data_IF_377917479420
#
_entry.id   IF_377917479420
#
_cell.length_a   1.000
_cell.length_b   1.000
_cell.length_c   1.000
_cell.angle_alpha   90.00
_cell.angle_beta   90.00
_cell.angle_gamma   90.00
#
_symmetry.space_group_name_H-M   'P 1'
#
loop_
_entity.id
_entity.type
_entity.pdbx_description
1 polymer ?
#
# COMPACT_ATOMS: atom_id res chain seq x y z
N UNK A 1 -1.92 2.81 -36.01
CA UNK A 1 -1.26 3.88 -34.89
C UNK A 1 -2.41 4.30 -33.78
N UNK A 2 -3.66 4.38 -34.20
CA UNK A 2 -4.27 4.49 -32.84
C UNK A 2 -4.51 3.44 -31.85
N UNK A 3 -4.19 2.06 -31.93
CA UNK A 3 -3.92 1.35 -30.43
C UNK A 3 -3.10 1.66 -29.25
N UNK A 4 -2.06 2.71 -29.74
CA UNK A 4 -1.29 3.64 -28.67
C UNK A 4 -1.46 4.31 -28.15
N UNK A 5 -3.19 5.53 -28.42
CA UNK A 5 -3.46 6.55 -27.98
C UNK A 5 -4.14 6.17 -26.65
N UNK A 6 -4.86 4.47 -26.78
CA UNK A 6 -5.99 4.26 -25.91
C UNK A 6 -5.15 3.54 -24.63
N UNK A 7 -3.85 3.09 -24.76
CA UNK A 7 -3.66 2.85 -23.30
C UNK A 7 -2.85 3.99 -22.74
N UNK A 8 -2.62 5.10 -23.10
CA UNK A 8 -1.92 6.02 -22.71
C UNK A 8 -3.37 7.01 -21.86
N UNK A 9 -4.59 7.29 -22.38
CA UNK A 9 -5.74 7.14 -21.51
C UNK A 9 -6.18 6.51 -20.55
N UNK A 10 -6.04 4.98 -20.91
CA UNK A 10 -6.23 3.75 -19.16
C UNK A 10 -5.32 4.12 -18.51
N UNK A 11 -3.89 4.76 -18.42
CA UNK A 11 -2.91 5.15 -17.49
C UNK A 11 -2.97 6.27 -17.02
N UNK A 12 -3.76 7.04 -18.03
CA UNK A 12 -4.00 8.79 -17.09
C UNK A 12 -5.38 8.93 -16.26
N UNK A 13 -6.46 7.30 -16.09
CA UNK A 13 -7.61 7.35 -15.52
C UNK A 13 -7.02 6.90 -14.34
N UNK A 14 -6.01 6.66 -13.94
CA UNK A 14 -5.29 5.64 -13.05
C UNK A 14 -4.56 6.23 -11.77
N UNK A 15 -4.23 8.08 -11.97
CA UNK A 15 -3.74 9.05 -11.71
C UNK A 15 -4.16 9.67 -11.03
N UNK A 16 -5.92 9.74 -10.98
CA UNK A 16 -6.55 10.60 -10.49
C UNK A 16 -6.40 10.63 -8.68
N UNK A 17 -5.94 9.52 -7.77
CA UNK A 17 -6.15 9.59 -6.32
C UNK A 17 -4.80 10.20 -5.96
N UNK A 18 -4.08 10.58 -6.82
CA UNK A 18 -2.47 10.97 -5.40
C UNK A 18 -2.40 12.11 -5.23
N UNK A 19 -3.55 13.03 -5.13
CA UNK A 19 -3.74 14.32 -4.02
C UNK A 19 -4.73 13.65 -3.22
N UNK A 20 -5.23 12.39 -2.80
CA UNK A 20 -6.19 12.28 -1.53
C UNK A 20 -5.05 10.83 -0.82
N UNK A 21 -3.42 10.81 -1.16
CA UNK A 21 -2.35 10.28 -0.58
C UNK A 21 -1.73 10.57 0.49
N UNK A 22 -1.57 12.29 0.23
CA UNK A 22 -0.77 12.96 1.26
C UNK A 22 -1.35 13.04 2.62
N UNK A 23 -2.91 13.23 2.93
CA UNK A 23 -3.33 12.81 3.83
C UNK A 23 -4.00 11.66 4.89
N UNK A 24 -3.63 10.54 4.14
CA UNK A 24 -4.30 8.98 4.57
C UNK A 24 -3.25 7.98 5.19
N UNK A 25 -2.48 8.64 6.34
CA UNK A 25 -1.81 8.00 6.99
C UNK A 25 -2.17 7.53 8.31
N UNK A 26 -3.34 7.14 8.48
CA UNK A 26 -3.79 7.30 10.02
C UNK A 26 -3.92 5.89 11.01
N UNK A 27 -2.48 5.07 10.44
CA UNK A 27 -2.35 3.87 11.32
C UNK A 27 -2.01 3.97 12.88
N UNK A 28 -1.59 5.19 12.75
CA UNK A 28 -1.66 5.92 14.21
C UNK A 28 -2.70 5.63 15.42
N UNK A 29 -4.01 6.01 14.43
CA UNK A 29 -5.23 6.02 14.99
C UNK A 29 -5.85 4.92 15.58
N UNK A 30 -5.12 3.36 15.12
CA UNK A 30 -5.35 2.13 15.80
C UNK A 30 -5.02 1.98 17.14
N UNK A 31 -3.83 2.46 17.57
CA UNK A 31 -3.23 2.25 19.01
C UNK A 31 -3.74 2.76 19.92
N UNK A 32 -3.63 2.83 21.04
CA UNK A 32 -4.33 3.32 22.57
C UNK A 32 -2.93 3.95 23.19
N UNK A 33 -2.71 4.96 22.87
CA UNK A 33 -1.07 5.84 23.07
C UNK A 33 -1.39 5.90 24.95
N UNK A 34 -2.60 6.54 25.19
CA UNK A 34 -3.09 7.02 26.83
C UNK A 34 -3.61 5.94 27.29
N UNK A 35 -3.42 4.60 27.31
CA UNK A 35 -3.67 3.24 28.10
C UNK A 35 -3.59 3.52 29.58
N UNK A 36 -3.68 4.42 31.00
CA UNK A 36 -3.21 4.32 31.95
C UNK A 36 -2.10 3.40 32.82
N UNK A 37 -2.35 2.41 32.40
CA UNK A 37 -1.31 1.09 32.52
C UNK A 37 -0.17 0.38 31.55
N UNK A 38 0.12 1.10 30.46
CA UNK A 38 1.58 0.51 30.23
C UNK A 38 2.83 1.16 30.49
N UNK A 39 3.30 0.07 31.14
CA UNK A 39 4.62 0.61 31.72
C UNK A 39 5.60 0.51 30.23
N UNK A 40 4.95 1.24 29.37
CA UNK A 40 5.82 1.20 28.08
C UNK A 40 7.14 2.29 28.68
N UNK A 41 8.36 1.29 28.39
CA UNK A 41 9.48 1.86 28.28
C UNK A 41 9.73 3.27 27.43
N UNK A 42 10.09 4.23 27.56
CA UNK A 42 10.32 5.40 27.01
C UNK A 42 11.06 5.37 25.60
N UNK A 43 10.17 4.74 24.92
CA UNK A 43 10.53 4.15 23.09
C UNK A 43 9.36 5.35 22.83
N UNK A 44 10.29 6.08 22.43
CA UNK A 44 9.50 7.41 21.29
C UNK A 44 9.86 7.13 20.42
N UNK A 45 8.84 5.90 19.59
CA UNK A 45 8.56 5.35 18.45
C UNK A 45 8.03 6.03 17.38
N UNK A 46 7.93 7.06 16.99
CA UNK A 46 7.18 7.88 16.04
C UNK A 46 6.41 6.83 15.00
N UNK A 47 5.31 6.12 15.26
CA UNK A 47 4.61 5.29 14.50
C UNK A 47 4.40 5.93 12.93
N UNK A 48 4.11 7.30 13.54
CA UNK A 48 4.03 7.93 12.40
C UNK A 48 4.92 8.00 11.43
N UNK A 49 6.38 7.89 11.55
CA UNK A 49 7.26 8.40 11.15
C UNK A 49 7.46 6.45 10.25
N UNK A 50 7.40 6.08 10.80
CA UNK A 50 7.09 4.66 10.05
C UNK A 50 6.44 4.30 9.60
N UNK A 51 5.08 4.58 9.60
CA UNK A 51 4.14 4.75 8.30
C UNK A 51 4.56 5.56 7.07
N UNK A 52 4.40 6.75 7.78
CA UNK A 52 4.90 7.47 6.52
C UNK A 52 6.08 7.05 5.85
N UNK A 53 7.09 6.44 6.14
CA UNK A 53 8.28 6.21 5.52
C UNK A 53 7.90 4.61 4.55
N UNK A 54 7.23 4.13 5.65
CA UNK A 54 6.87 2.84 4.60
C UNK A 54 6.06 3.26 3.55
N UNK A 55 5.12 4.08 3.40
CA UNK A 55 3.72 4.66 2.15
C UNK A 55 4.77 5.78 1.44
N UNK A 56 5.72 6.38 1.69
CA UNK A 56 6.86 6.84 0.89
C UNK A 56 7.71 6.00 -0.03
N UNK A 57 8.14 5.17 0.51
CA UNK A 57 9.04 4.22 0.02
C UNK A 57 8.28 3.00 -1.02
N UNK A 58 7.38 3.05 -0.59
CA UNK A 58 6.48 1.90 -1.56
C UNK A 58 5.81 2.77 -2.61
N UNK A 59 4.99 3.94 -2.71
CA UNK A 59 4.57 5.37 -3.84
C UNK A 59 6.37 5.01 -4.41
N UNK A 60 7.21 5.57 -4.12
CA UNK A 60 8.73 5.96 -5.12
C UNK A 60 9.02 4.67 -5.63
N UNK A 61 9.23 3.35 -5.34
CA UNK A 61 8.97 2.06 -5.43
C UNK A 61 7.77 1.72 -6.97
N UNK A 62 6.91 2.54 -6.75
CA UNK A 62 5.54 1.85 -7.52
C UNK A 62 5.56 2.89 -8.78
N UNK A 63 6.29 4.22 -8.58
CA UNK A 63 6.69 5.33 -9.50
C UNK A 63 7.79 4.33 -10.38
N UNK A 64 9.08 4.31 -9.71
CA UNK A 64 10.09 3.45 -10.74
C UNK A 64 9.10 2.18 -11.42
N UNK A 65 8.63 1.63 -10.67
CA UNK A 65 7.95 0.59 -11.77
C UNK A 65 7.34 1.12 -13.25
N UNK A 66 6.69 2.22 -12.55
CA UNK A 66 5.59 2.61 -13.81
C UNK A 66 6.51 3.78 -15.12
N UNK A 67 7.49 4.32 -14.41
CA UNK A 67 8.76 4.54 -15.29
C UNK A 67 9.11 3.52 -16.21
N UNK A 68 9.99 2.15 -15.64
CA UNK A 68 10.56 1.09 -16.36
C UNK A 68 9.20 0.41 -16.65
N UNK A 69 7.62 0.41 -16.93
CA UNK A 69 6.86 0.21 -17.63
C UNK A 69 6.83 1.03 -19.27
N UNK A 70 6.93 2.47 -18.76
CA UNK A 70 6.77 2.99 -20.51
C UNK A 70 8.04 3.31 -20.95
N UNK A 71 9.23 2.46 -20.29
CA UNK A 71 10.05 2.55 -21.06
C UNK A 71 10.02 1.84 -22.29
N UNK A 72 9.46 0.28 -21.39
CA UNK A 72 9.34 -0.93 -21.79
C UNK A 72 8.52 -0.61 -23.29
N UNK A 73 7.52 -0.17 -22.95
CA UNK A 73 5.76 0.27 -23.94
C UNK A 73 6.65 1.04 -24.58
N UNK A 74 7.47 2.26 -24.59
CA UNK A 74 7.78 2.78 -26.02
C UNK A 74 9.06 1.57 -27.16
N UNK A 75 9.92 1.09 -26.29
CA UNK A 75 10.87 0.56 -27.05
C UNK A 75 12.03 0.71 -27.17
N UNK A 76 11.86 1.44 -26.10
CA UNK A 76 13.29 1.95 -25.81
C UNK A 76 14.28 0.90 -24.86
N UNK A 77 15.04 0.48 -25.52
CA UNK A 77 15.93 -0.80 -25.08
C UNK A 77 17.57 -0.35 -24.53
N UNK A 78 17.08 0.78 -23.78
CA UNK A 78 18.58 1.54 -22.68
C UNK A 78 18.45 0.77 -21.58
N UNK A 79 19.48 -0.73 -21.46
CA UNK A 79 19.33 -1.20 -20.24
C UNK A 79 20.15 -0.49 -19.23
N UNK A 80 21.07 0.11 -19.94
CA UNK A 80 22.28 0.59 -18.21
C UNK A 80 20.58 1.72 -17.34
N UNK A 81 20.02 2.32 -18.08
CA UNK A 81 18.79 3.09 -17.71
C UNK A 81 17.50 2.29 -17.24
N UNK A 82 17.50 1.05 -17.79
CA UNK A 82 16.62 0.09 -17.14
C UNK A 82 16.81 -0.30 -15.70
N UNK A 83 17.89 -0.94 -15.81
CA UNK A 83 18.82 -1.81 -14.58
C UNK A 83 18.75 -0.55 -13.72
N UNK A 84 18.88 0.56 -13.84
CA UNK A 84 19.40 1.86 -12.52
C UNK A 84 17.80 1.70 -12.13
N UNK A 85 16.41 1.96 -13.09
CA UNK A 85 15.37 2.14 -12.73
C UNK A 85 14.82 0.98 -11.66
N UNK A 86 15.29 -0.35 -12.30
CA UNK A 86 14.20 -1.52 -11.19
C UNK A 86 15.27 -1.49 -10.31
N UNK A 87 16.59 -1.48 -9.66
CA UNK A 87 17.37 -0.45 -8.98
C UNK A 87 16.80 -0.13 -7.75
N UNK A 88 16.63 1.05 -8.48
CA UNK A 88 15.72 2.07 -7.38
C UNK A 88 14.60 1.88 -6.65
N UNK A 89 13.68 0.95 -7.99
CA UNK A 89 12.54 0.52 -7.57
C UNK A 89 12.73 -0.78 -6.22
N UNK A 90 13.25 -1.31 -6.44
CA UNK A 90 13.68 -2.44 -5.55
C UNK A 90 14.58 -1.60 -4.27
N UNK A 91 15.39 -0.69 -3.68
CA UNK A 91 15.93 -0.27 -2.89
C UNK A 91 14.68 0.70 -1.89
N UNK A 92 13.70 1.20 -2.73
CA UNK A 92 12.60 1.87 -2.23
C UNK A 92 11.71 0.97 -1.53
N UNK A 93 11.51 -0.35 -2.41
CA UNK A 93 10.55 -1.42 -1.91
C UNK A 93 11.14 -2.27 -0.74
N UNK A 94 12.20 -2.21 -0.73
CA UNK A 94 13.13 -2.65 0.78
C UNK A 94 13.22 -1.86 1.91
N UNK A 95 12.87 -0.56 2.01
CA UNK A 95 12.91 0.55 2.76
C UNK A 95 11.51 0.21 3.52
N UNK A 96 10.61 0.16 2.47
CA UNK A 96 9.45 0.40 2.61
C UNK A 96 8.62 -1.13 3.21
N UNK A 97 9.21 -2.31 2.81
CA UNK A 97 9.02 -3.29 3.31
C UNK A 97 9.47 -3.35 4.44
N UNK A 98 10.61 -3.22 5.08
CA UNK A 98 11.12 -3.04 6.58
C UNK A 98 10.31 -1.77 7.31
N UNK A 99 9.83 -1.17 6.83
CA UNK A 99 8.74 0.13 7.80
C UNK A 99 7.61 -0.47 8.49
N UNK A 100 7.07 -1.54 7.21
CA UNK A 100 6.01 -2.88 7.46
C UNK A 100 6.32 -3.99 8.53
N UNK A 101 7.50 -3.69 8.31
CA UNK A 101 8.03 -4.82 9.17
C UNK A 101 8.01 -4.19 10.74
N UNK A 102 8.43 -3.42 10.64
CA UNK A 102 8.76 -2.34 11.86
C UNK A 102 6.85 -2.35 12.66
N UNK A 103 6.49 -1.73 11.67
CA UNK A 103 5.18 -1.17 12.02
C UNK A 103 4.36 -3.07 12.72
N UNK A 104 4.24 -4.11 11.74
CA UNK A 104 3.78 -5.23 12.31
C UNK A 104 3.70 -5.77 13.86
N UNK A 105 5.70 -5.69 13.68
CA UNK A 105 6.39 -5.59 15.30
C UNK A 105 5.93 -5.16 16.64
N UNK A 106 5.19 -3.82 15.95
CA UNK A 106 4.68 -2.80 17.04
C UNK A 106 3.45 -3.23 17.35
N UNK A 107 2.83 -3.40 16.45
CA UNK A 107 1.81 -3.81 16.59
C UNK A 107 1.06 -5.37 17.13
N UNK A 108 2.17 -5.83 17.62
CA UNK A 108 2.00 -7.19 18.47
C UNK A 108 2.32 -7.13 19.64
N UNK A 109 2.62 -5.31 20.04
CA UNK A 109 3.21 -5.52 21.03
C UNK A 109 3.18 -4.08 22.10
N UNK A 110 1.90 -3.42 21.31
CA UNK A 110 1.22 -2.32 21.70
C UNK A 110 -0.13 -2.62 22.24
N UNK A 111 -1.39 -2.41 22.88
CA UNK A 111 -2.27 -2.43 22.99
C UNK A 111 -3.38 -1.30 21.98
N UNK A 112 -4.52 -1.71 21.44
CA UNK A 112 -5.07 -1.18 20.31
C UNK A 112 -5.98 -0.40 21.06
N UNK A 113 -7.08 0.41 20.69
CA UNK A 113 -7.99 1.06 21.39
C UNK A 113 -9.51 0.39 21.09
N UNK A 114 -9.69 -0.29 22.45
CA UNK A 114 -10.77 -1.22 22.46
C UNK A 114 -12.12 -0.85 21.85
N UNK A 115 -12.28 0.26 21.94
CA UNK A 115 -13.64 1.00 21.71
C UNK A 115 -14.02 1.19 20.45
N UNK A 116 -12.35 1.72 19.48
CA UNK A 116 -12.68 1.55 18.12
C UNK A 116 -12.87 0.21 17.10
N UNK A 117 -12.28 -0.61 17.69
CA UNK A 117 -11.95 -2.42 17.19
C UNK A 117 -13.35 -2.40 17.68
N UNK A 118 -13.98 -2.10 18.16
CA UNK A 118 -15.35 -2.87 18.77
C UNK A 118 -15.94 -2.25 17.71
N UNK A 119 -16.15 -0.93 17.53
CA UNK A 119 -16.76 0.01 16.02
C UNK A 119 -16.42 -0.87 14.81
N UNK A 120 -14.98 -0.76 14.57
CA UNK A 120 -14.73 -1.42 13.68
C UNK A 120 -15.24 -3.00 13.40
N UNK A 121 -15.83 -3.70 14.05
CA UNK A 121 -16.40 -4.89 14.21
C UNK A 121 -17.97 -5.27 14.07
N UNK A 122 -18.82 -3.28 14.76
CA UNK A 122 -20.01 -3.90 14.68
C UNK A 122 -20.09 -2.72 13.38
N UNK A 123 -19.21 -2.34 12.19
CA UNK A 123 -19.67 -1.68 11.09
C UNK A 123 -20.68 -2.25 10.24
N UNK A 124 -21.35 -1.64 9.74
CA UNK A 124 -22.10 -2.11 8.19
C UNK A 124 -20.95 -2.02 7.02
N UNK A 125 -20.70 -2.65 7.14
CA UNK A 125 -19.63 -2.84 5.81
C UNK A 125 -20.62 -3.23 4.42
N UNK A 126 -21.58 -4.01 4.38
CA UNK A 126 -22.48 -3.47 2.81
C UNK A 126 -23.25 -2.30 2.78
N UNK A 127 -23.81 -1.59 2.94
CA UNK A 127 -24.23 -0.18 2.94
C UNK A 127 -22.90 0.31 2.73
N UNK A 128 -21.83 0.19 3.50
CA UNK A 128 -20.94 1.55 3.21
C UNK A 128 -20.07 0.89 1.89
N UNK A 129 -19.97 -0.62 0.98
CA UNK A 129 -20.02 -1.36 0.08
C UNK A 129 -20.58 -0.15 -1.14
N UNK A 130 -22.06 -0.62 -0.74
CA UNK A 130 -23.23 -0.15 -1.39
C UNK A 130 -23.21 1.36 -1.89
N UNK A 131 -22.96 2.24 -1.07
CA UNK A 131 -22.97 3.52 -1.22
C UNK A 131 -21.32 3.64 -1.60
N UNK A 132 -20.36 3.15 -1.86
CA UNK A 132 -19.00 3.52 -2.79
C UNK A 132 -19.04 2.48 -4.03
N UNK A 133 -19.28 2.89 -4.99
CA UNK A 133 -19.73 1.64 -6.03
C UNK A 133 -18.49 2.08 -7.00
N UNK A 134 -17.16 2.58 -6.31
CA UNK A 134 -16.05 2.77 -7.33
C UNK A 134 -14.99 1.79 -6.33
N UNK A 135 -15.07 0.76 -5.03
CA UNK A 135 -14.48 0.29 -4.38
C UNK A 135 -14.30 -1.59 -5.22
N UNK A 136 -13.01 -1.58 -5.47
CA UNK A 136 -12.55 -3.32 -5.98
C UNK A 136 -13.42 -4.05 -5.09
N UNK A 137 -14.05 -5.34 -5.64
CA UNK A 137 -15.04 -5.73 -4.89
C UNK A 137 -13.92 -6.93 -4.22
N UNK A 138 -13.15 -7.80 -4.79
CA UNK A 138 -11.87 -8.22 -4.07
C UNK A 138 -11.18 -7.76 -2.80
N UNK A 139 -10.44 -6.73 -3.18
CA UNK A 139 -9.59 -5.93 -2.34
C UNK A 139 -10.43 -5.24 -0.99
N UNK A 140 -11.84 -4.88 -1.39
CA UNK A 140 -12.35 -4.68 -0.06
C UNK A 140 -13.37 -5.58 0.64
N UNK A 141 -13.41 -7.15 0.26
CA UNK A 141 -13.99 -7.83 0.66
C UNK A 141 -12.53 -8.55 1.98
N UNK A 142 -11.17 -8.55 1.38
CA UNK A 142 -10.16 -8.83 2.12
C UNK A 142 -9.86 -7.83 3.30
N UNK A 143 -10.13 -6.44 2.97
CA UNK A 143 -10.17 -5.47 4.30
C UNK A 143 -11.38 -6.44 5.16
N UNK A 144 -12.49 -6.05 4.57
CA UNK A 144 -13.79 -6.47 5.70
C UNK A 144 -13.06 -7.32 6.68
N UNK A 145 -12.92 -8.84 6.13
CA UNK A 145 -12.21 -10.05 6.56
C UNK A 145 -11.37 -9.41 7.75
N UNK A 146 -10.41 -8.85 7.71
CA UNK A 146 -9.20 -8.10 9.08
C UNK A 146 -10.00 -7.49 9.82
N UNK A 147 -11.06 -6.29 9.26
CA UNK A 147 -11.32 -5.07 10.31
C UNK A 147 -12.40 -5.52 10.73
N UNK A 148 -13.51 -6.71 10.28
CA UNK A 148 -15.02 -7.43 10.98
C UNK A 148 -14.32 -7.91 12.00
N UNK A 149 -13.46 -8.61 11.99
CA UNK A 149 -12.51 -9.57 12.98
C UNK A 149 -12.31 -8.98 14.05
N UNK A 150 -12.15 -7.76 14.08
CA UNK A 150 -10.91 -6.78 14.96
C UNK A 150 -9.25 -7.51 14.97
N UNK A 151 -9.06 -7.95 13.68
CA UNK A 151 -8.01 -8.12 13.37
C UNK A 151 -6.63 -7.23 12.46
N UNK A 152 -6.06 -6.35 13.47
CA UNK A 152 -5.86 -5.10 13.05
C UNK A 152 -4.11 -5.80 13.06
N UNK A 153 -3.42 -6.70 13.39
CA UNK A 153 -2.40 -7.08 13.48
C UNK A 153 -2.44 -7.63 12.29
N UNK A 154 -3.72 -8.72 11.88
CA UNK A 154 -3.36 -9.43 9.98
C UNK A 154 -3.59 -8.62 9.21
N UNK A 155 -3.97 -7.43 8.97
CA UNK A 155 -4.03 -5.88 8.49
C UNK A 155 -2.39 -5.64 8.32
N UNK A 156 -1.87 -5.41 9.09
CA UNK A 156 -0.66 -5.06 9.09
C UNK A 156 0.42 -6.02 8.63
N UNK A 157 0.43 -7.39 8.94
CA UNK A 157 0.94 -9.00 8.52
C UNK A 157 0.93 -8.49 6.79
N UNK A 158 -0.37 -8.79 6.60
CA UNK A 158 -1.01 -8.84 5.18
C UNK A 158 -0.08 -7.37 4.27
N UNK A 159 -0.02 -6.25 5.00
CA UNK A 159 0.70 -5.03 4.08
C UNK A 159 2.27 -5.93 4.15
N UNK A 160 3.16 -6.14 4.89
CA UNK A 160 3.56 -6.61 4.88
C UNK A 160 3.90 -7.77 3.69
N UNK A 161 3.57 -8.54 3.82
CA UNK A 161 3.31 -10.20 3.00
C UNK A 161 3.31 -9.34 1.29
N UNK A 162 2.31 -8.10 1.43
CA UNK A 162 2.29 -8.05 -0.16
C UNK A 162 3.33 -7.15 -0.61
N UNK A 163 3.96 -6.13 0.40
CA UNK A 163 5.42 -5.68 0.08
C UNK A 163 6.41 -6.49 -0.10
N UNK A 164 6.62 -7.42 0.33
CA UNK A 164 7.71 -8.61 0.79
C UNK A 164 7.61 -9.30 -0.69
N UNK A 165 6.45 -9.80 -1.34
CA UNK A 165 5.70 -10.79 -2.59
C UNK A 165 6.00 -9.52 -4.00
N UNK A 166 6.02 -8.26 -3.54
CA UNK A 166 6.70 -7.45 -4.53
C UNK A 166 7.98 -7.21 -4.33
N UNK A 167 8.92 -6.66 -3.63
CA UNK A 167 10.02 -6.37 -3.43
C UNK A 167 10.39 -8.00 -4.23
N UNK A 168 10.07 -9.77 -4.18
CA UNK A 168 10.81 -10.90 -4.79
C UNK A 168 10.33 -10.41 -6.07
N UNK A 169 9.15 -10.01 -6.72
CA UNK A 169 8.90 -9.82 -8.10
C UNK A 169 9.91 -9.03 -8.60
N UNK A 170 10.17 -7.71 -7.92
CA UNK A 170 10.86 -6.94 -8.55
C UNK A 170 12.51 -7.52 -8.75
N UNK A 171 13.13 -8.48 -7.88
CA UNK A 171 13.95 -9.06 -8.09
C UNK A 171 14.29 -10.06 -9.50
N UNK A 172 12.91 -10.56 -9.57
CA UNK A 172 12.78 -11.68 -10.61
C UNK A 172 13.00 -10.46 -11.91
N UNK A 173 12.37 -9.77 -12.25
CA UNK A 173 12.81 -8.35 -12.95
C UNK A 173 13.80 -8.04 -13.22
N UNK A 174 14.58 -7.51 -12.49
CA UNK A 174 16.08 -7.42 -12.04
C UNK A 174 17.01 -8.67 -12.96
N UNK A 175 16.90 -9.54 -12.71
CA UNK A 175 17.48 -10.99 -13.05
C UNK A 175 17.75 -11.05 -14.63
N UNK A 176 16.07 -10.33 -15.40
CA UNK A 176 16.39 -10.41 -16.79
C UNK A 176 16.50 -9.33 -17.24
N UNK A 177 16.33 -8.02 -16.41
CA UNK A 177 17.55 -6.78 -17.12
C UNK A 177 18.69 -6.62 -17.17
N UNK A 178 19.41 -7.51 -15.76
CA UNK A 178 21.38 -7.58 -15.77
C UNK A 178 21.41 -8.70 -16.81
N UNK A 179 20.52 -9.39 -17.94
CA UNK A 179 21.46 -10.15 -19.20
C UNK A 179 21.25 -8.99 -20.02
N UNK A 180 20.56 -7.97 -19.95
CA UNK A 180 19.76 -7.26 -21.29
C UNK A 180 18.65 -7.48 -22.06
N UNK A 181 17.72 -8.26 -21.05
CA UNK A 181 16.81 -8.98 -21.33
C UNK A 181 15.60 -8.42 -20.70
N UNK A 182 14.27 -8.21 -21.73
CA UNK A 182 13.33 -7.37 -21.23
C UNK A 182 12.27 -8.30 -20.68
N UNK A 183 11.84 -8.64 -19.11
CA UNK A 183 10.63 -9.10 -18.69
C UNK A 183 9.78 -9.47 -19.73
N UNK A 184 8.65 -10.74 -19.43
CA UNK A 184 7.70 -11.13 -20.16
C UNK A 184 6.63 -10.10 -19.77
N UNK A 185 6.13 -9.26 -20.67
CA UNK A 185 4.91 -8.52 -20.47
C UNK A 185 4.08 -8.62 -19.54
N UNK A 186 3.59 -10.12 -19.47
CA UNK A 186 2.61 -10.42 -18.45
C UNK A 186 3.30 -10.40 -16.61
N UNK A 187 4.43 -10.56 -16.68
CA UNK A 187 4.80 -10.22 -15.67
C UNK A 187 4.59 -9.25 -14.74
N UNK A 188 5.37 -8.14 -15.98
CA UNK A 188 5.46 -6.27 -15.86
C UNK A 188 3.37 -6.19 -15.28
N UNK A 189 2.49 -6.87 -16.25
CA UNK A 189 0.73 -6.38 -15.44
C UNK A 189 0.66 -6.99 -14.61
N UNK A 190 1.27 -8.29 -14.15
CA UNK A 190 0.84 -8.63 -13.01
C UNK A 190 2.06 -8.06 -11.30
N UNK A 191 2.74 -7.14 -11.92
CA UNK A 191 3.62 -7.00 -10.67
C UNK A 191 2.88 -5.20 -10.26
N UNK A 192 2.58 -4.85 -11.68
CA UNK A 192 1.51 -3.37 -11.42
C UNK A 192 -0.17 -3.92 -10.73
N UNK A 193 -0.42 -4.80 -10.89
CA UNK A 193 -1.70 -5.37 -10.26
C UNK A 193 -1.21 -5.92 -8.61
N UNK A 194 -0.41 -5.71 -8.71
CA UNK A 194 0.36 -6.27 -7.10
C UNK A 194 0.27 -5.24 -6.52
N UNK A 195 1.02 -4.01 -7.25
CA UNK A 195 0.84 -2.29 -6.56
C UNK A 195 -0.07 -1.90 -6.58
N UNK A 196 -1.44 -2.12 -7.16
CA UNK A 196 -2.26 -1.40 -7.19
C UNK A 196 -3.68 -2.30 -5.90
N UNK A 197 -3.24 -3.73 -5.90
CA UNK A 197 -4.03 -4.46 -4.76
C UNK A 197 -3.59 -4.18 -3.43
N UNK A 198 -2.33 -3.69 -3.41
CA UNK A 198 -1.56 -3.35 -2.06
C UNK A 198 -2.10 -2.32 -1.65
N UNK A 199 -2.06 -1.00 -2.54
CA UNK A 199 -2.54 0.28 -3.00
C UNK A 199 -3.56 0.66 -2.39
N UNK A 200 -4.50 -0.07 -3.06
CA UNK A 200 -6.06 0.22 -2.44
C UNK A 200 -5.96 -0.59 -1.32
N UNK A 201 -5.62 -1.70 -0.85
CA UNK A 201 -5.54 -2.37 0.87
C UNK A 201 -5.53 -1.68 1.69
N UNK A 202 -4.19 -0.72 1.60
CA UNK A 202 -4.34 0.44 2.26
C UNK A 202 -5.37 1.55 2.87
N UNK A 203 -5.96 1.83 1.14
CA UNK A 203 -6.47 3.13 0.78
C UNK A 203 -7.72 2.39 1.79
N UNK A 204 -8.08 1.36 1.67
CA UNK A 204 -9.73 0.79 2.29
C UNK A 204 -9.84 0.73 3.85
N UNK A 205 -8.47 0.42 4.15
CA UNK A 205 -8.21 0.17 6.01
C UNK A 205 -8.34 1.93 6.30
N UNK A 206 -7.12 2.96 5.99
CA UNK A 206 -7.66 4.25 6.64
C UNK A 206 -8.96 4.73 6.28
N UNK A 207 -9.96 4.41 5.20
CA UNK A 207 -11.39 4.77 4.91
C UNK A 207 -11.88 4.67 5.89
N UNK A 208 -12.24 3.23 5.99
CA UNK A 208 -12.63 2.43 6.98
C UNK A 208 -12.62 3.53 8.61
N UNK A 209 -11.31 3.47 9.32
CA UNK A 209 -11.13 3.67 10.16
C UNK A 209 -11.66 4.75 10.83
N UNK A 210 -11.58 5.98 9.70
CA UNK A 210 -11.83 7.89 9.56
C UNK A 210 -13.47 7.48 9.75
N UNK A 211 -14.22 6.50 8.60
CA UNK A 211 -15.20 6.31 8.93
C UNK A 211 -16.07 6.31 10.16
N UNK A 212 -15.54 5.50 10.62
CA UNK A 212 -15.69 4.74 12.21
C UNK A 212 -15.74 5.87 13.25
N UNK A 213 -14.79 6.71 12.83
CA UNK A 213 -14.15 7.44 13.86
C UNK A 213 -15.20 9.16 13.97
N UNK A 214 -15.85 8.84 12.75
CA UNK A 214 -16.57 10.00 12.62
C UNK A 214 -15.81 10.95 12.43
N UNK A 215 -14.15 10.86 12.28
CA UNK A 215 -14.22 12.38 11.58
C UNK A 215 -13.82 13.05 10.16
N UNK A 216 -15.06 13.30 9.78
CA UNK A 216 -15.29 13.70 8.26
C UNK A 216 -15.21 15.41 8.43
N UNK A 217 -15.02 15.98 9.30
CA UNK A 217 -15.54 17.58 9.57
C UNK A 217 -13.97 18.26 9.11
N UNK A 218 -12.55 17.78 9.29
CA UNK A 218 -11.12 18.22 9.04
C UNK A 218 -10.59 17.51 7.70
N UNK A 219 -10.91 16.76 6.98
CA UNK A 219 -10.18 16.07 6.09
C UNK A 219 -10.62 16.19 4.40
N UNK A 220 -11.48 16.86 3.84
CA UNK A 220 -11.77 17.26 2.65
C UNK A 220 -11.38 19.02 2.07
#
# INVERSE_FOLDING_TARGET
MTTKIIIISLILLMVTPVYGWFVFNSGDLLFCLDCENTTLVDIDIDINAIIVNGAKNFLKSYSDTLSFLNHVESGENDYENLQGIVASSIESMEKAKSSYYDLKNLAASIPYDYTLIEKLKSFDYQTFFKNNPGLNPAVFQNVEVFLKSGDVKGAFDNMYERAAEIFNKLKVIKESTDIAALPKISELWRLNQMYSNALLFGQYITQLICEVKGNHEDFW
#
